data_IF_090526246169
#
_entry.id   IF_090526246169
#
_cell.length_a   1.000
_cell.length_b   1.000
_cell.length_c   1.000
_cell.angle_alpha   90.00
_cell.angle_beta   90.00
_cell.angle_gamma   90.00
#
_symmetry.space_group_name_H-M   'P 1'
#
loop_
_entity.id
_entity.type
_entity.pdbx_description
1 polymer ?
#
# COMPACT_ATOMS: atom_id res chain seq x y z
N UNK A 1 44.57 -53.46 7.27
CA UNK A 1 42.90 -52.83 6.72
C UNK A 1 43.26 -51.52 6.96
N UNK A 2 43.17 -51.09 5.33
CA UNK A 2 42.70 -49.97 4.63
C UNK A 2 41.54 -49.50 4.54
N UNK A 3 41.36 -47.82 4.87
CA UNK A 3 40.11 -47.33 5.05
C UNK A 3 39.94 -46.28 3.89
N UNK A 4 39.19 -46.22 2.88
CA UNK A 4 38.93 -45.51 1.42
C UNK A 4 38.28 -44.69 2.35
N UNK A 5 38.25 -43.09 1.86
CA UNK A 5 37.08 -42.38 2.44
C UNK A 5 37.09 -41.39 1.14
N UNK A 6 36.03 -42.05 0.30
CA UNK A 6 34.95 -41.21 -0.77
C UNK A 6 34.56 -40.07 -0.05
N UNK A 7 34.68 -39.03 -0.67
CA UNK A 7 33.96 -37.61 -0.49
C UNK A 7 33.11 -36.88 -1.39
N UNK A 8 31.95 -36.90 -2.07
CA UNK A 8 31.17 -36.78 -2.98
C UNK A 8 30.99 -35.10 -3.06
N UNK A 9 30.99 -34.91 -4.67
CA UNK A 9 30.38 -33.56 -5.14
C UNK A 9 29.71 -32.73 -4.38
N UNK A 10 29.80 -31.68 -4.59
CA UNK A 10 28.54 -30.41 -4.52
C UNK A 10 29.06 -29.49 -5.49
N UNK A 11 28.05 -28.92 -6.37
CA UNK A 11 27.77 -27.35 -6.43
C UNK A 11 26.18 -27.24 -6.38
N UNK A 12 25.94 -26.28 -6.04
CA UNK A 12 24.58 -25.62 -6.08
C UNK A 12 24.55 -23.83 -6.46
N UNK A 13 24.34 -23.62 -7.85
CA UNK A 13 24.48 -22.40 -8.08
C UNK A 13 22.98 -21.82 -7.53
N UNK A 14 22.75 -20.89 -6.73
CA UNK A 14 21.42 -20.30 -7.17
C UNK A 14 21.37 -18.65 -7.52
N UNK A 15 21.20 -19.10 -8.85
CA UNK A 15 20.53 -17.56 -9.75
C UNK A 15 19.16 -16.91 -9.06
N UNK A 16 19.34 -15.66 -8.50
CA UNK A 16 18.71 -14.57 -8.30
C UNK A 16 18.03 -14.04 -9.55
N UNK A 17 17.08 -13.69 -9.47
CA UNK A 17 16.06 -12.62 -10.76
C UNK A 17 15.58 -11.66 -9.73
N UNK A 18 16.11 -10.33 -10.29
CA UNK A 18 14.79 -9.10 -9.76
C UNK A 18 13.79 -9.00 -10.71
N UNK A 19 12.76 -8.78 -9.39
CA UNK A 19 12.02 -7.52 -9.74
C UNK A 19 11.50 -6.84 -9.74
N UNK A 20 11.62 -5.60 -10.97
CA UNK A 20 11.34 -4.66 -10.88
C UNK A 20 10.26 -4.09 -9.93
N UNK A 21 10.25 -3.13 -9.10
CA UNK A 21 8.79 -2.42 -8.50
C UNK A 21 9.07 -0.84 -8.64
N UNK A 22 8.05 -0.87 -9.80
CA UNK A 22 7.65 0.56 -10.33
C UNK A 22 6.50 0.95 -9.32
N UNK A 23 6.82 2.10 -8.45
CA UNK A 23 5.76 2.91 -7.98
C UNK A 23 5.68 4.14 -8.35
N UNK A 24 4.58 4.02 -8.41
CA UNK A 24 3.20 5.49 -9.41
C UNK A 24 2.93 6.44 -7.85
N UNK A 25 3.62 7.52 -7.31
CA UNK A 25 3.23 8.45 -6.65
C UNK A 25 1.94 9.38 -6.95
N UNK A 26 0.74 8.97 -6.52
CA UNK A 26 -0.18 10.12 -6.87
C UNK A 26 -0.84 10.96 -5.57
N UNK A 27 -0.30 12.57 -5.55
CA UNK A 27 -0.26 13.29 -4.62
C UNK A 27 -1.70 14.35 -4.50
N UNK A 28 -2.32 14.41 -3.79
CA UNK A 28 -3.91 15.12 -3.71
C UNK A 28 -3.06 16.65 -2.58
N UNK A 29 -3.72 17.36 -3.34
CA UNK A 29 -3.46 18.77 -2.44
C UNK A 29 -4.75 19.18 -1.48
N UNK A 30 -4.15 19.37 0.09
CA UNK A 30 -5.44 19.95 1.01
C UNK A 30 -5.06 21.31 1.03
N UNK A 31 -6.79 21.96 0.68
CA UNK A 31 -6.77 23.20 1.83
C UNK A 31 -7.22 22.69 3.04
N UNK A 32 -6.46 23.99 4.05
CA UNK A 32 -6.97 23.89 5.59
C UNK A 32 -7.82 24.67 6.26
N UNK A 33 -8.30 24.58 6.88
CA UNK A 33 -9.28 25.49 7.60
C UNK A 33 -9.39 25.34 9.24
N UNK A 34 -8.45 26.22 9.31
CA UNK A 34 -8.75 27.00 10.76
C UNK A 34 -10.71 26.93 11.75
N UNK A 35 -10.51 26.12 13.00
CA UNK A 35 -11.27 26.52 13.88
C UNK A 35 -10.66 27.39 14.99
N UNK A 36 -11.59 28.01 16.03
CA UNK A 36 -11.06 28.72 16.96
C UNK A 36 -11.82 28.51 17.93
N UNK A 37 -11.28 28.70 19.53
CA UNK A 37 -10.99 28.79 20.76
C UNK A 37 -12.16 29.21 21.47
N UNK A 38 -12.84 28.53 22.75
CA UNK A 38 -13.51 29.41 23.43
C UNK A 38 -13.46 28.74 24.74
N UNK A 39 -12.56 29.11 26.14
CA UNK A 39 -12.93 29.26 27.39
C UNK A 39 -13.83 27.87 28.16
N UNK A 40 -13.44 27.82 29.43
CA UNK A 40 -13.37 27.47 30.37
C UNK A 40 -14.68 27.90 31.18
N UNK A 41 -15.77 27.24 32.87
CA UNK A 41 -14.71 27.94 34.18
C UNK A 41 -14.67 26.07 34.95
N UNK A 42 -13.36 25.74 35.58
CA UNK A 42 -13.31 26.06 37.38
C UNK A 42 -14.24 24.71 37.81
N UNK A 43 -13.99 24.09 38.79
CA UNK A 43 -14.00 23.54 40.33
C UNK A 43 -13.26 22.51 40.66
N UNK A 44 -12.58 22.81 42.34
CA UNK A 44 -11.37 21.90 42.98
C UNK A 44 -12.20 21.52 44.18
N UNK A 45 -11.34 20.34 44.86
CA UNK A 45 -10.03 19.50 44.83
C UNK A 45 -10.12 18.30 45.32
N UNK A 46 -9.02 17.87 45.21
CA UNK A 46 -8.31 16.64 46.49
C UNK A 46 -8.94 15.54 46.70
N UNK A 47 -8.18 14.18 46.66
CA UNK A 47 -7.03 13.30 47.57
C UNK A 47 -7.25 12.23 47.09
N UNK A 48 -5.78 11.56 47.60
CA UNK A 48 -5.04 10.19 46.82
C UNK A 48 -5.62 8.54 47.11
N UNK A 49 -5.21 7.81 46.39
CA UNK A 49 -5.39 6.08 46.76
C UNK A 49 -4.40 5.62 45.89
N UNK A 50 -3.50 5.07 46.58
CA UNK A 50 -2.52 4.00 46.12
C UNK A 50 -2.73 2.62 45.78
N UNK A 51 -2.47 2.26 44.37
CA UNK A 51 -2.53 0.84 44.01
C UNK A 51 -2.59 0.28 42.66
N UNK A 52 -1.38 -0.48 42.26
CA UNK A 52 -1.24 -1.26 41.32
C UNK A 52 -0.76 -0.87 39.68
N UNK A 53 0.13 -1.04 39.07
CA UNK A 53 0.44 -0.95 38.00
C UNK A 53 -0.57 -1.77 36.59
N UNK A 54 -1.68 -1.25 36.63
CA UNK A 54 -2.31 -2.01 35.52
C UNK A 54 -2.22 -0.66 33.91
N UNK A 55 -1.60 -1.79 33.45
CA UNK A 55 -1.01 -1.35 31.96
C UNK A 55 -1.63 -0.18 31.41
N UNK A 56 -1.59 1.16 30.70
CA UNK A 56 -2.66 2.10 29.91
C UNK A 56 -3.59 1.33 29.24
N UNK A 57 -4.41 1.46 29.40
CA UNK A 57 -5.67 1.49 28.26
C UNK A 57 -5.82 3.05 27.86
N UNK A 58 -4.75 3.61 27.03
CA UNK A 58 -4.67 4.92 26.22
C UNK A 58 -5.70 4.83 26.15
N UNK A 59 -6.88 6.48 26.31
CA UNK A 59 -7.60 6.83 25.84
C UNK A 59 -8.96 6.22 24.70
N UNK A 60 -10.10 5.52 25.32
CA UNK A 60 -10.78 5.10 24.06
C UNK A 60 -11.53 6.13 23.57
N UNK A 61 -10.77 7.16 22.57
CA UNK A 61 -11.48 7.79 21.78
C UNK A 61 -12.05 6.87 21.34
N UNK A 62 -13.75 7.15 20.76
CA UNK A 62 -14.82 6.25 20.29
C UNK A 62 -14.38 5.86 18.92
N UNK A 63 -13.03 5.20 18.66
CA UNK A 63 -12.85 5.03 16.81
C UNK A 63 -14.17 4.00 16.47
N UNK A 64 -14.35 4.33 15.38
CA UNK A 64 -15.32 3.07 14.58
C UNK A 64 -15.18 1.87 14.27
N UNK A 65 -14.00 1.44 14.36
CA UNK A 65 -13.40 0.39 14.08
C UNK A 65 -12.44 -0.25 14.88
N UNK A 66 -12.08 -1.29 14.59
CA UNK A 66 -10.57 -1.68 15.40
C UNK A 66 -9.73 -1.85 14.70
N UNK A 67 -8.65 -1.94 15.35
CA UNK A 67 -7.10 -1.94 14.34
C UNK A 67 -6.76 -3.18 13.77
N UNK A 68 -7.21 -4.21 13.91
CA UNK A 68 -6.84 -5.75 13.18
C UNK A 68 -8.14 -5.40 12.10
N UNK A 69 -9.26 -4.95 12.35
CA UNK A 69 -10.47 -4.91 11.46
C UNK A 69 -10.11 -4.07 10.51
N UNK A 70 -9.10 -2.93 10.66
CA UNK A 70 -9.03 -1.54 10.11
C UNK A 70 -7.73 -1.94 8.92
N UNK A 71 -6.59 -2.95 9.60
CA UNK A 71 -5.67 -3.09 9.09
C UNK A 71 -5.68 -4.51 7.98
N UNK A 72 -6.80 -5.28 8.15
CA UNK A 72 -7.25 -6.39 7.18
C UNK A 72 -8.40 -5.82 6.00
N UNK A 73 -8.97 -4.86 6.16
CA UNK A 73 -10.36 -3.81 5.51
C UNK A 73 -9.17 -3.27 4.12
N UNK A 74 -8.05 -2.29 5.11
CA UNK A 74 -6.75 -1.85 3.89
C UNK A 74 -5.89 -3.45 3.22
N UNK A 75 -5.46 -4.39 3.59
CA UNK A 75 -5.11 -5.36 2.70
C UNK A 75 -6.16 -5.40 1.55
N UNK A 76 -7.35 -5.93 2.38
CA UNK A 76 -8.23 -6.26 1.12
C UNK A 76 -8.51 -5.67 -0.22
N UNK A 77 -8.79 -4.01 0.78
CA UNK A 77 -9.04 -2.74 -0.24
C UNK A 77 -7.90 -2.85 -1.63
N UNK A 78 -7.09 -3.25 -1.59
CA UNK A 78 -5.65 -3.60 -2.42
C UNK A 78 -5.65 -4.80 -3.37
N UNK A 79 -6.18 -5.98 -2.33
CA UNK A 79 -6.09 -7.16 -3.24
C UNK A 79 -7.30 -6.77 -4.36
N UNK A 80 -8.50 -6.36 -4.02
CA UNK A 80 -9.60 -5.79 -4.43
C UNK A 80 -8.79 -5.09 -6.13
N UNK A 81 -8.08 -4.21 -6.02
CA UNK A 81 -7.61 -3.14 -7.11
C UNK A 81 -6.62 -4.52 -8.09
N UNK A 82 -6.39 -5.19 -7.49
CA UNK A 82 -5.05 -5.96 -8.45
C UNK A 82 -5.74 -7.20 -8.42
N UNK A 83 -6.85 -7.94 -8.18
CA UNK A 83 -7.95 -9.00 -8.11
C UNK A 83 -8.91 -8.71 -9.13
N UNK A 84 -8.94 -7.19 -9.47
CA UNK A 84 -9.83 -6.86 -10.72
C UNK A 84 -8.93 -6.60 -12.29
N UNK A 85 -8.13 -6.80 -12.09
CA UNK A 85 -7.34 -6.02 -13.13
C UNK A 85 -6.82 -7.63 -14.03
N UNK A 86 -6.91 -8.89 -13.62
CA UNK A 86 -6.46 -9.95 -14.43
C UNK A 86 -8.02 -9.95 -14.54
N UNK A 87 -9.27 -10.05 -14.69
CA UNK A 87 -10.63 -10.63 -15.59
C UNK A 87 -11.13 -9.33 -16.35
N UNK A 88 -10.97 -8.11 -15.61
CA UNK A 88 -11.15 -6.92 -16.24
C UNK A 88 -10.03 -7.27 -17.67
N UNK A 89 -8.85 -7.39 -17.92
CA UNK A 89 -7.89 -7.36 -18.92
C UNK A 89 -8.52 -8.48 -19.97
N UNK A 90 -8.75 -9.80 -19.29
CA UNK A 90 -9.57 -10.90 -19.71
C UNK A 90 -10.67 -10.69 -20.70
N UNK A 91 -11.79 -9.89 -20.24
CA UNK A 91 -12.57 -8.94 -20.74
C UNK A 91 -12.87 -8.13 -21.69
N UNK A 92 -11.58 -7.55 -21.47
CA UNK A 92 -10.78 -6.61 -22.49
C UNK A 92 -10.73 -6.96 -23.92
N UNK A 93 -9.63 -8.25 -23.68
CA UNK A 93 -9.21 -9.28 -24.81
C UNK A 93 -10.38 -9.59 -25.30
N UNK A 94 -11.61 -10.40 -24.41
CA UNK A 94 -12.49 -11.23 -24.75
C UNK A 94 -13.73 -10.58 -26.16
N UNK A 95 -13.77 -8.94 -25.52
CA UNK A 95 -14.49 -8.50 -25.79
C UNK A 95 -14.10 -8.02 -27.20
N UNK A 96 -12.73 -7.42 -27.30
CA UNK A 96 -11.94 -6.52 -28.70
C UNK A 96 -11.91 -7.46 -29.56
N UNK A 97 -11.19 -8.76 -29.02
CA UNK A 97 -11.18 -10.01 -30.05
C UNK A 97 -12.26 -10.34 -30.85
N UNK A 98 -13.98 -10.68 -29.54
CA UNK A 98 -14.88 -10.94 -30.51
C UNK A 98 -15.22 -10.06 -30.89
N UNK A 99 -15.49 -8.40 -31.17
CA UNK A 99 -15.83 -7.74 -32.30
C UNK A 99 -15.18 -7.81 -33.57
N UNK A 100 -13.45 -7.68 -33.25
CA UNK A 100 -13.17 -7.51 -34.20
C UNK A 100 -12.71 -8.96 -34.90
N UNK A 101 -13.11 -10.39 -34.93
CA UNK A 101 -13.22 -11.68 -35.39
C UNK A 101 -14.64 -11.60 -36.19
N UNK A 102 -15.99 -10.98 -35.49
CA UNK A 102 -17.11 -11.06 -36.45
C UNK A 102 -16.83 -10.15 -37.50
N UNK A 103 -16.12 -9.32 -37.51
CA UNK A 103 -15.49 -7.80 -38.89
C UNK A 103 -15.16 -9.69 -40.26
N UNK A 104 -16.33 -9.14 -41.31
CA UNK A 104 -15.27 -9.93 -42.70
C UNK A 104 -14.39 -9.15 -42.58
N UNK A 105 -13.21 -9.63 -42.53
CA UNK A 105 -12.15 -8.93 -42.82
C UNK A 105 -11.55 -9.78 -44.29
N UNK A 106 -11.82 -8.61 -45.32
CA UNK A 106 -11.04 -9.19 -47.11
C UNK A 106 -9.57 -9.08 -46.92
N UNK A 107 -8.46 -9.78 -47.12
CA UNK A 107 -7.44 -9.64 -47.12
C UNK A 107 -6.35 -8.98 -47.45
N UNK A 108 -7.19 -8.43 -48.83
CA UNK A 108 -6.38 -7.43 -50.19
C UNK A 108 -7.22 -6.20 -49.82
N UNK A 109 -8.02 -5.69 -48.33
CA UNK A 109 -8.51 -4.56 -48.07
C UNK A 109 -7.35 -4.21 -47.19
N UNK A 110 -6.26 -3.05 -47.79
CA UNK A 110 -5.67 -1.86 -46.79
C UNK A 110 -5.97 -1.11 -45.61
N UNK A 111 -5.79 -0.96 -44.31
CA UNK A 111 -6.49 -0.14 -44.16
C UNK A 111 -5.46 0.69 -43.23
N UNK A 112 -5.39 1.98 -43.58
CA UNK A 112 -4.33 2.98 -43.73
C UNK A 112 -2.82 2.46 -44.14
N UNK A 113 -2.86 1.81 -45.54
CA UNK A 113 -1.74 1.11 -46.04
C UNK A 113 -1.06 -0.07 -44.98
N UNK A 114 -1.83 -0.47 -44.39
CA UNK A 114 -1.55 -2.02 -43.56
C UNK A 114 -2.46 -2.97 -43.58
N UNK A 115 -1.95 -4.18 -43.58
CA UNK A 115 -2.85 -5.33 -43.76
C UNK A 115 -3.58 -5.29 -42.67
N UNK A 116 -4.99 -5.41 -43.07
CA UNK A 116 -5.92 -5.52 -41.85
C UNK A 116 -5.80 -6.48 -40.52
N UNK A 117 -5.44 -7.47 -41.13
CA UNK A 117 -5.19 -8.42 -40.03
C UNK A 117 -3.67 -7.57 -39.12
N UNK A 118 -3.08 -7.36 -39.17
CA UNK A 118 -2.30 -6.13 -38.19
C UNK A 118 -2.85 -5.31 -37.30
N UNK A 119 -3.75 -4.68 -38.14
CA UNK A 119 -4.53 -3.53 -37.62
C UNK A 119 -5.78 -3.97 -36.44
N UNK A 120 -6.31 -5.06 -36.59
CA UNK A 120 -7.03 -5.89 -35.89
C UNK A 120 -6.46 -6.29 -34.68
N UNK A 121 -5.50 -7.13 -34.94
CA UNK A 121 -4.31 -7.90 -33.92
C UNK A 121 -4.21 -7.00 -33.27
N UNK A 122 -3.56 -5.71 -33.51
CA UNK A 122 -2.98 -4.58 -32.93
C UNK A 122 -4.44 -3.33 -31.98
N UNK A 123 -5.12 -3.42 -32.46
CA UNK A 123 -6.79 -2.91 -31.66
C UNK A 123 -7.10 -4.11 -30.93
N UNK A 124 -6.77 -5.44 -31.07
CA UNK A 124 -7.30 -6.47 -29.87
C UNK A 124 -6.40 -6.58 -28.95
N UNK A 125 -5.05 -6.03 -28.94
CA UNK A 125 -4.35 -5.77 -27.92
C UNK A 125 -4.28 -4.44 -27.10
N UNK A 126 -4.80 -3.44 -27.77
CA UNK A 126 -5.33 -1.98 -27.64
C UNK A 126 -6.08 -2.36 -26.54
N UNK A 127 -7.24 -2.94 -26.67
CA UNK A 127 -8.48 -3.40 -25.92
C UNK A 127 -7.98 -4.03 -24.79
N UNK A 128 -6.83 -5.41 -24.99
CA UNK A 128 -6.64 -5.61 -23.57
C UNK A 128 -5.96 -4.87 -22.58
N UNK A 129 -4.98 -4.04 -23.16
CA UNK A 129 -4.20 -3.19 -22.65
C UNK A 129 -5.43 -1.76 -21.74
N UNK A 130 -5.91 -1.32 -22.82
CA UNK A 130 -7.16 -0.54 -21.87
C UNK A 130 -8.25 -1.49 -20.59
N UNK A 131 -8.37 -2.70 -21.29
CA UNK A 131 -9.00 -3.37 -19.55
C UNK A 131 -7.80 -3.42 -18.50
N UNK A 132 -6.55 -3.74 -18.82
CA UNK A 132 -5.63 -3.92 -17.70
C UNK A 132 -5.39 -2.77 -17.26
N UNK A 133 -5.59 -1.09 -17.81
CA UNK A 133 -5.79 0.24 -16.88
C UNK A 133 -6.77 0.67 -16.23
N UNK A 134 -8.16 -0.43 -16.73
CA UNK A 134 -9.63 0.26 -15.85
C UNK A 134 -9.51 -0.99 -14.70
N UNK A 135 -8.66 -2.00 -15.01
CA UNK A 135 -9.16 -2.89 -13.92
C UNK A 135 -8.60 -2.39 -12.03
N UNK A 136 -7.67 -1.59 -11.70
CA UNK A 136 -7.78 -1.26 -10.80
C UNK A 136 -8.51 0.23 -10.40
N UNK A 137 -9.75 1.17 -10.94
CA UNK A 137 -10.80 1.34 -11.02
C UNK A 137 -11.46 0.91 -10.79
N UNK A 138 -12.08 -0.31 -11.72
CA UNK A 138 -13.18 -1.22 -11.38
C UNK A 138 -12.77 -1.35 -10.04
N UNK A 139 -12.00 -2.47 -9.74
CA UNK A 139 -11.55 -3.02 -8.21
C UNK A 139 -11.62 -2.37 -7.05
N UNK A 140 -11.36 -0.98 -7.76
CA UNK A 140 -11.49 0.46 -6.21
C UNK A 140 -13.39 0.28 -5.85
N UNK A 141 -13.90 0.80 -7.21
CA UNK A 141 -15.72 1.13 -7.14
C UNK A 141 -16.11 -0.14 -6.75
N UNK A 142 -15.50 -0.89 -6.95
CA UNK A 142 -16.66 -2.73 -6.37
C UNK A 142 -16.42 -2.73 -5.35
N UNK A 143 -15.12 -2.43 -4.33
CA UNK A 143 -14.82 -2.71 -3.25
C UNK A 143 -15.82 -1.45 -2.05
N UNK A 144 -15.91 -0.17 -2.70
CA UNK A 144 -16.89 1.00 -2.36
C UNK A 144 -17.98 0.37 -2.78
N UNK A 145 -18.86 -0.78 -3.75
CA UNK A 145 -20.17 -0.83 -3.72
C UNK A 145 -20.34 -2.02 -2.66
N UNK A 146 -19.02 -3.24 -2.56
CA UNK A 146 -19.60 -4.05 -1.58
C UNK A 146 -19.60 -3.43 -0.06
N UNK A 147 -18.92 -3.09 0.62
CA UNK A 147 -18.44 -2.22 1.86
C UNK A 147 -18.86 -0.83 2.20
N UNK A 148 -20.34 -0.82 1.47
CA UNK A 148 -20.44 0.50 1.96
C UNK A 148 -20.99 1.38 3.07
N UNK A 149 -20.94 0.68 4.20
CA UNK A 149 -20.86 1.26 5.42
C UNK A 149 -19.54 1.65 6.05
N UNK A 150 -18.58 0.95 5.61
CA UNK A 150 -17.55 1.50 5.83
C UNK A 150 -16.84 2.60 4.60
N UNK A 151 -16.94 2.41 3.60
CA UNK A 151 -16.25 2.97 2.58
C UNK A 151 -17.25 4.61 1.72
N UNK A 152 -18.54 4.34 2.53
CA UNK A 152 -19.07 5.42 1.90
C UNK A 152 -19.78 6.60 2.91
N UNK A 153 -19.49 7.67 2.51
CA UNK A 153 -20.50 8.70 2.81
C UNK A 153 -19.38 9.83 3.47
N UNK A 154 -19.73 10.73 4.42
CA UNK A 154 -19.26 12.00 5.13
C UNK A 154 -18.45 11.31 5.91
N UNK A 155 -17.03 11.46 6.81
CA UNK A 155 -16.51 10.43 7.40
C UNK A 155 -16.75 9.49 7.57
N UNK A 156 -15.99 8.23 6.33
CA UNK A 156 -16.50 7.08 6.85
C UNK A 156 -15.42 6.52 7.99
N UNK A 157 -16.41 4.98 8.47
CA UNK A 157 -15.24 4.69 9.45
C UNK A 157 -13.87 4.54 9.14
N UNK A 158 -13.52 4.08 7.78
CA UNK A 158 -12.07 3.85 6.80
C UNK A 158 -11.09 5.20 6.77
N UNK A 159 -11.98 6.12 6.69
CA UNK A 159 -11.32 7.59 6.25
C UNK A 159 -10.75 8.05 7.80
N UNK A 160 -11.66 8.19 8.44
CA UNK A 160 -11.17 8.62 10.29
C UNK A 160 -9.86 7.57 10.53
N UNK A 161 -9.72 6.02 10.57
CA UNK A 161 -9.10 5.31 10.68
C UNK A 161 -7.66 5.90 10.01
N UNK A 162 -8.02 5.91 8.82
CA UNK A 162 -6.73 5.72 7.63
C UNK A 162 -6.07 7.50 8.65
N UNK A 163 -6.59 8.15 8.74
CA UNK A 163 -6.34 9.56 9.22
C UNK A 163 -5.63 9.34 10.75
N UNK A 164 -6.30 8.75 11.55
CA UNK A 164 -5.26 8.44 12.57
C UNK A 164 -4.36 7.06 12.24
N UNK A 165 -4.05 6.46 11.53
CA UNK A 165 -3.26 6.02 11.21
C UNK A 165 -1.89 6.54 10.44
N UNK A 166 -2.06 7.58 9.85
CA UNK A 166 -1.31 8.32 9.07
C UNK A 166 -0.60 9.51 10.33
N UNK A 167 -1.52 9.90 11.25
CA UNK A 167 -0.91 10.77 11.99
C UNK A 167 0.08 9.59 12.97
N UNK A 168 -0.23 8.54 13.20
CA UNK A 168 0.24 7.16 14.25
C UNK A 168 1.59 6.95 13.03
N UNK A 169 1.69 6.88 12.01
CA UNK A 169 2.99 6.84 11.57
C UNK A 169 3.86 8.00 11.16
N UNK A 170 2.97 9.19 11.21
CA UNK A 170 4.06 10.53 10.91
C UNK A 170 4.68 11.08 12.38
N UNK A 171 3.99 10.32 13.46
CA UNK A 171 4.51 11.01 14.61
C UNK A 171 5.80 9.98 14.94
N UNK A 172 5.91 8.52 14.44
CA UNK A 172 6.93 7.53 14.24
C UNK A 172 7.81 7.49 13.64
N UNK A 173 8.07 8.00 12.57
CA UNK A 173 8.68 8.25 11.41
C UNK A 173 9.71 8.35 11.74
N UNK A 174 11.04 8.22 11.01
CA UNK A 174 12.27 8.74 11.09
C UNK A 174 12.32 9.63 10.28
N UNK A 175 13.00 11.32 10.15
CA UNK A 175 13.55 12.19 9.20
C UNK A 175 14.22 11.63 7.65
N UNK A 176 14.23 11.89 6.74
CA UNK A 176 14.63 11.14 5.57
C UNK A 176 15.76 11.47 5.24
N UNK A 177 16.20 13.64 5.89
CA UNK A 177 17.18 13.82 5.92
C UNK A 177 18.84 13.32 6.20
N UNK A 178 18.57 12.85 7.35
CA UNK A 178 19.73 11.84 7.60
C UNK A 178 19.87 10.46 7.11
N UNK A 179 19.72 10.11 5.60
CA UNK A 179 20.06 9.57 4.70
C UNK A 179 21.56 9.18 4.51
N UNK A 180 21.86 8.16 4.22
CA UNK A 180 23.25 7.66 3.89
C UNK A 180 23.41 6.64 3.50
N UNK A 181 24.48 6.61 1.80
CA UNK A 181 24.64 5.57 1.17
C UNK A 181 24.43 3.86 1.91
N UNK A 182 25.24 3.84 3.44
CA UNK A 182 25.27 2.85 3.71
C UNK A 182 23.92 2.45 4.81
N UNK A 183 22.99 3.95 5.05
CA UNK A 183 21.76 3.15 5.65
C UNK A 183 20.72 3.33 5.05
N UNK A 184 20.05 2.90 4.42
CA UNK A 184 18.67 2.95 3.98
C UNK A 184 17.74 2.85 4.64
N UNK A 185 16.81 4.35 4.28
CA UNK A 185 15.68 4.71 4.59
C UNK A 185 14.79 3.39 4.99
N UNK A 186 14.38 3.06 6.28
CA UNK A 186 12.84 2.11 6.26
C UNK A 186 11.88 3.13 5.66
N UNK A 187 10.51 1.74 5.02
CA UNK A 187 9.49 2.65 5.14
C UNK A 187 9.05 4.08 5.83
N UNK A 188 9.04 4.98 4.68
CA UNK A 188 8.53 6.35 5.07
C UNK A 188 6.78 6.58 5.43
N UNK A 189 6.24 5.30 4.80
CA UNK A 189 4.68 5.74 4.50
C UNK A 189 4.31 4.87 5.26
N UNK A 190 4.90 3.80 5.53
CA UNK A 190 4.12 2.63 6.22
C UNK A 190 3.10 1.69 5.21
N UNK A 191 3.72 2.00 4.06
CA UNK A 191 2.59 0.91 2.93
C UNK A 191 2.80 -0.44 3.04
N UNK A 192 3.96 -1.16 3.88
CA UNK A 192 3.82 -2.45 4.42
C UNK A 192 3.79 -2.85 5.47
N UNK A 193 2.91 -2.06 5.93
CA UNK A 193 1.84 -2.49 7.18
C UNK A 193 0.44 -2.47 7.07
N UNK A 194 0.72 -4.07 6.69
CA UNK A 194 -0.83 -4.83 6.51
C UNK A 194 -1.41 -5.50 8.46
N UNK A 195 -0.67 -5.58 9.26
CA UNK A 195 -1.05 -5.80 10.92
C UNK A 195 -0.22 -5.69 11.58
N UNK A 196 -0.65 -5.81 12.77
CA UNK A 196 0.11 -5.17 14.03
C UNK A 196 1.05 -5.71 14.05
N UNK A 197 2.17 -7.01 14.05
CA UNK A 197 2.86 -6.99 14.07
C UNK A 197 4.25 -6.60 12.96
N UNK A 198 3.54 -6.24 11.90
CA UNK A 198 4.31 -5.73 10.74
C UNK A 198 4.37 -4.28 10.98
N UNK A 199 3.18 -3.99 11.71
CA UNK A 199 3.65 -2.36 12.41
C UNK A 199 4.63 -2.18 13.69
N UNK A 200 4.83 -3.21 14.52
CA UNK A 200 5.51 -3.49 15.95
C UNK A 200 7.11 -3.23 15.02
N UNK A 201 7.25 -4.33 13.77
CA UNK A 201 8.62 -4.65 13.16
C UNK A 201 8.68 -3.48 12.81
N UNK A 202 7.95 -2.53 11.96
CA UNK A 202 8.24 -1.11 11.36
C UNK A 202 8.71 -0.12 12.39
N UNK A 203 7.96 -0.25 13.92
CA UNK A 203 8.39 0.68 14.77
C UNK A 203 9.84 0.46 15.03
N UNK A 204 10.56 -0.66 15.15
CA UNK A 204 11.70 -1.35 15.36
C UNK A 204 12.68 -0.67 14.40
N UNK A 205 12.44 -0.83 13.21
CA UNK A 205 13.04 -0.39 12.29
C UNK A 205 13.54 1.11 11.90
N UNK A 206 12.49 1.86 12.07
CA UNK A 206 12.56 3.24 12.50
C UNK A 206 13.15 3.62 13.95
N UNK A 207 12.97 3.24 14.64
CA UNK A 207 13.78 2.97 15.99
C UNK A 207 15.54 2.70 15.87
N UNK A 208 15.77 1.78 15.39
CA UNK A 208 17.32 1.43 14.80
C UNK A 208 17.97 2.44 13.69
N UNK A 209 16.97 2.64 13.04
CA UNK A 209 17.36 3.41 11.67
C UNK A 209 17.44 5.33 12.71
N UNK A 210 16.67 5.80 13.81
CA UNK A 210 16.97 6.92 14.22
C UNK A 210 18.21 6.98 15.08
N UNK A 211 18.54 5.69 15.91
CA UNK A 211 19.65 5.58 16.54
C UNK A 211 20.80 5.59 15.14
N UNK A 212 20.94 4.42 14.39
CA UNK A 212 22.10 5.38 13.11
C UNK A 212 22.27 6.25 13.03
N UNK A 213 21.45 6.80 12.86
CA UNK A 213 21.32 8.39 12.02
C UNK A 213 21.89 9.65 13.33
N UNK A 214 21.61 8.97 14.40
CA UNK A 214 22.38 10.37 15.24
C UNK A 214 23.95 9.88 15.70
N UNK A 215 24.57 8.53 15.38
CA UNK A 215 26.10 8.17 15.72
C UNK A 215 26.61 8.73 14.25
N UNK A 216 26.21 9.80 13.62
CA UNK A 216 26.90 10.25 12.57
C UNK A 216 27.24 11.65 12.66
N UNK A 217 26.18 12.29 13.91
CA UNK A 217 25.95 14.28 13.73
C UNK A 217 26.94 14.28 14.74
N UNK A 218 27.52 15.39 14.32
CA UNK A 218 28.24 15.75 15.22
C UNK A 218 27.72 16.45 16.54
N UNK A 219 28.09 16.68 17.56
CA UNK A 219 27.54 17.28 19.07
C UNK A 219 27.23 18.70 18.73
N UNK A 220 27.10 19.00 17.53
CA UNK A 220 27.39 21.05 17.91
C UNK A 220 25.51 21.14 17.31
N UNK A 221 25.20 20.01 16.94
CA UNK A 221 23.33 20.49 16.74
C UNK A 221 22.17 19.54 17.51
N UNK A 222 22.74 19.25 18.73
CA UNK A 222 21.61 17.91 19.30
C UNK A 222 20.54 18.78 20.32
#
# INVERSE_FOLDING_TARGET
MSRTTSTLLRPILKQRIPLANSSLTIRYASSSSSSSSSSSPLEAPIEPSTSGPSRTSTSIQNLPLSWPNYLNLRKQRKLWSTATTVPTTFLGLFLGGGYFASLETDPSQLIMGIEAMYVYGGATMGCMALGYLAGPTVGSSLFSLTHPSISKGKNSPLEVMDREFFNRIKRNRADPRFQSAQNIIPDFYGEKITSLSTYRRWLRDQAVYKRKAMHGVPAEDA
#
